data_IF_572676114611
#
_entry.id   IF_572676114611
#
_cell.length_a   1.000
_cell.length_b   1.000
_cell.length_c   1.000
_cell.angle_alpha   90.00
_cell.angle_beta   90.00
_cell.angle_gamma   90.00
#
_symmetry.space_group_name_H-M   'P 1'
#
loop_
_entity.id
_entity.type
_entity.pdbx_description
1 polymer ?
#
# COMPACT_ATOMS: atom_id res chain seq x y z
N UNK A 1 10.92 -15.00 36.42
CA UNK A 1 9.93 -15.27 36.83
C UNK A 1 9.05 -14.06 35.42
N UNK A 2 8.48 -14.93 34.19
CA UNK A 2 7.62 -13.70 33.37
C UNK A 2 6.25 -13.69 33.85
N UNK A 3 5.78 -12.28 34.55
CA UNK A 3 4.72 -11.73 35.32
C UNK A 3 3.76 -11.73 33.54
N UNK A 4 3.31 -12.30 33.26
CA UNK A 4 2.23 -12.10 31.98
C UNK A 4 1.25 -11.30 32.74
N UNK A 5 0.82 -10.06 31.92
CA UNK A 5 -0.14 -9.18 31.99
C UNK A 5 -1.67 -9.92 31.47
N UNK A 6 -2.30 -9.65 32.59
CA UNK A 6 -3.45 -10.20 32.12
C UNK A 6 -4.10 -9.26 30.75
N UNK A 7 -4.71 -9.90 29.86
CA UNK A 7 -5.19 -9.48 28.95
C UNK A 7 -6.42 -8.67 28.84
N UNK A 8 -7.03 -9.57 29.83
CA UNK A 8 -8.15 -8.39 30.16
C UNK A 8 -7.85 -6.76 31.01
N UNK A 9 -6.94 -6.47 31.41
CA UNK A 9 -6.33 -5.14 31.70
C UNK A 9 -5.84 -4.17 30.42
N UNK A 10 -5.35 -4.69 29.39
CA UNK A 10 -5.00 -4.23 27.94
C UNK A 10 -6.17 -4.08 27.12
N UNK A 11 -7.15 -4.99 27.21
CA UNK A 11 -8.66 -4.40 26.60
C UNK A 11 -8.90 -3.33 27.23
N UNK A 12 -9.08 -3.12 28.63
CA UNK A 12 -9.98 -2.40 28.94
C UNK A 12 -8.82 -0.84 28.55
N UNK A 13 -7.62 -1.08 28.76
CA UNK A 13 -7.31 0.35 28.39
C UNK A 13 -6.65 0.90 27.29
N UNK A 14 -7.04 -0.33 26.17
CA UNK A 14 -7.54 0.10 24.58
C UNK A 14 -9.08 1.01 25.04
N UNK A 15 -9.96 0.31 25.45
CA UNK A 15 -11.39 0.72 25.17
C UNK A 15 -11.64 2.24 25.87
N UNK A 16 -10.91 2.31 27.15
CA UNK A 16 -10.67 3.31 27.72
C UNK A 16 -10.10 5.05 26.58
N UNK A 17 -8.95 4.67 25.89
CA UNK A 17 -8.53 5.10 25.21
C UNK A 17 -9.54 5.73 23.80
N UNK A 18 -10.12 5.19 23.39
CA UNK A 18 -11.02 4.95 22.49
C UNK A 18 -11.84 5.99 22.66
N UNK A 19 -12.57 5.58 23.61
CA UNK A 19 -13.68 6.55 24.15
C UNK A 19 -12.95 7.96 24.77
N UNK A 20 -11.90 7.91 25.32
CA UNK A 20 -11.17 9.26 25.46
C UNK A 20 -11.33 9.80 23.95
N UNK A 21 -10.46 9.18 23.22
CA UNK A 21 -10.53 9.72 21.81
C UNK A 21 -11.39 10.19 21.18
N UNK A 22 -12.75 9.60 21.24
CA UNK A 22 -13.91 10.13 20.73
C UNK A 22 -14.64 11.01 21.44
N UNK A 23 -14.33 11.33 23.07
CA UNK A 23 -14.51 12.59 23.61
C UNK A 23 -14.04 13.49 23.34
N UNK A 24 -12.52 13.61 22.60
CA UNK A 24 -11.21 14.85 22.53
C UNK A 24 -12.22 15.37 21.05
N UNK A 25 -12.33 14.10 20.24
CA UNK A 25 -12.55 14.47 18.65
C UNK A 25 -14.11 15.64 18.83
N UNK A 26 -15.23 14.74 19.79
CA UNK A 26 -16.63 15.42 19.79
C UNK A 26 -16.50 16.94 20.41
N UNK A 27 -15.58 17.44 21.50
CA UNK A 27 -15.63 18.09 21.98
C UNK A 27 -14.10 18.93 21.01
N UNK A 28 -13.76 19.05 20.26
CA UNK A 28 -13.17 19.75 19.33
C UNK A 28 -14.30 20.48 18.15
N UNK A 29 -14.75 19.25 17.97
CA UNK A 29 -15.97 19.41 16.99
C UNK A 29 -16.98 21.03 17.02
N UNK A 30 -17.06 20.80 18.54
CA UNK A 30 -18.23 21.61 19.15
C UNK A 30 -17.12 23.08 19.11
N UNK A 31 -16.01 23.08 19.61
CA UNK A 31 -15.53 24.24 20.47
C UNK A 31 -14.11 24.55 19.35
N UNK A 32 -14.13 24.37 18.33
CA UNK A 32 -13.11 24.73 17.38
C UNK A 32 -14.05 25.97 16.20
N UNK A 33 -13.41 27.12 16.85
CA UNK A 33 -13.85 28.44 15.68
C UNK A 33 -13.87 27.89 14.36
N UNK A 34 -14.72 28.59 13.52
CA UNK A 34 -14.40 29.14 12.34
C UNK A 34 -13.24 29.25 11.46
N UNK A 35 -12.17 29.71 11.55
CA UNK A 35 -11.56 30.05 11.06
C UNK A 35 -10.14 29.54 12.00
N UNK A 36 -9.26 28.26 11.27
CA UNK A 36 -8.29 27.62 12.42
C UNK A 36 -7.25 28.42 12.80
N UNK A 37 -7.05 29.33 13.42
CA UNK A 37 -6.55 30.17 13.87
C UNK A 37 -5.39 29.79 15.39
N UNK A 38 -6.22 28.70 15.58
CA UNK A 38 -5.85 27.95 17.03
C UNK A 38 -5.19 27.00 16.38
N UNK A 39 -5.08 26.27 15.66
CA UNK A 39 -4.42 25.01 15.02
C UNK A 39 -2.62 25.46 14.50
N UNK A 40 -1.65 24.46 15.19
CA UNK A 40 -0.31 24.98 14.62
C UNK A 40 0.30 24.99 13.31
N UNK A 41 1.44 24.74 12.49
CA UNK A 41 1.23 24.84 11.31
C UNK A 41 1.14 23.18 10.55
N UNK A 42 0.96 22.39 10.90
CA UNK A 42 0.76 20.66 10.77
C UNK A 42 -0.80 21.07 11.31
N UNK A 43 -1.64 21.47 11.21
CA UNK A 43 -3.17 21.52 11.40
C UNK A 43 -3.19 20.89 12.96
N UNK A 44 -2.59 20.99 14.44
CA UNK A 44 -3.12 20.38 14.88
C UNK A 44 -3.53 21.09 16.00
N UNK A 45 -4.41 20.81 16.88
CA UNK A 45 -4.52 21.68 17.82
C UNK A 45 -4.54 20.93 19.36
N UNK A 46 -4.05 22.19 20.20
CA UNK A 46 -4.51 21.45 21.61
C UNK A 46 -5.75 22.01 22.16
N UNK A 47 -6.13 20.57 22.66
CA UNK A 47 -7.83 20.78 23.22
C UNK A 47 -7.26 20.22 24.80
N UNK A 48 -8.35 20.85 26.03
CA UNK A 48 -7.99 20.58 27.11
C UNK A 48 -10.12 20.44 27.47
N UNK A 49 -9.99 19.06 27.07
CA UNK A 49 -11.43 18.65 27.01
C UNK A 49 -12.32 17.94 28.13
N UNK A 50 -11.14 17.79 29.38
CA UNK A 50 -11.12 17.28 30.45
C UNK A 50 -11.39 18.72 31.86
N UNK A 51 -11.85 18.61 32.67
CA UNK A 51 -11.61 19.62 33.82
C UNK A 51 -10.31 19.65 34.76
N UNK A 52 -9.80 18.87 34.96
CA UNK A 52 -8.35 18.23 35.30
C UNK A 52 -7.07 18.68 35.02
N UNK A 53 -7.50 19.87 33.32
CA UNK A 53 -6.34 20.54 32.47
C UNK A 53 -5.60 19.53 31.84
N UNK A 54 -6.12 18.73 31.84
CA UNK A 54 -4.54 17.69 30.97
C UNK A 54 -5.21 18.45 29.68
N UNK A 55 -3.90 18.25 28.35
CA UNK A 55 -3.76 18.81 27.38
C UNK A 55 -3.23 17.83 26.32
N UNK A 56 -4.31 17.95 24.89
CA UNK A 56 -4.54 17.07 24.34
C UNK A 56 -4.02 17.66 22.59
N UNK A 57 -2.77 17.17 21.87
CA UNK A 57 -2.63 17.49 20.90
C UNK A 57 -3.33 16.77 19.86
N UNK A 58 -4.10 17.28 18.62
CA UNK A 58 -5.17 16.52 17.83
C UNK A 58 -5.09 16.72 16.55
N UNK A 59 -5.07 16.13 15.94
CA UNK A 59 -5.14 17.21 14.41
C UNK A 59 -6.99 17.73 14.32
N UNK A 60 -7.28 18.97 13.76
CA UNK A 60 -7.71 19.88 13.18
C UNK A 60 -9.27 19.01 12.58
N UNK A 61 -10.69 18.49 13.15
CA UNK A 61 -11.78 17.72 12.93
C UNK A 61 -11.75 18.54 11.47
N UNK A 62 -11.78 19.64 11.37
CA UNK A 62 -12.13 20.18 10.30
C UNK A 62 -10.86 20.30 9.11
N UNK A 63 -9.99 19.72 9.36
CA UNK A 63 -8.72 19.63 8.43
C UNK A 63 -9.45 19.04 7.14
N UNK A 64 -9.40 19.89 6.13
CA UNK A 64 -10.18 19.95 4.61
C UNK A 64 -8.68 20.36 3.66
N UNK A 65 -8.92 19.18 2.49
CA UNK A 65 -8.30 20.05 1.28
C UNK A 65 -8.64 21.24 0.83
N UNK A 66 -9.04 22.03 1.51
CA UNK A 66 -9.56 23.49 0.79
C UNK A 66 -8.34 24.05 2.01
N UNK A 67 -8.08 23.54 3.22
CA UNK A 67 -7.61 24.66 4.38
C UNK A 67 -6.48 24.62 3.86
N UNK A 68 -5.02 25.92 4.11
CA UNK A 68 -4.10 25.75 3.50
C UNK A 68 -3.36 24.85 4.42
N UNK A 69 -3.35 24.72 6.15
CA UNK A 69 -3.26 23.19 6.57
C UNK A 69 -3.23 22.12 6.60
N UNK A 70 -4.33 22.13 6.11
CA UNK A 70 -4.76 20.74 4.69
C UNK A 70 -3.83 20.50 4.00
N UNK A 71 -3.71 21.02 3.09
CA UNK A 71 -2.89 20.87 1.96
C UNK A 71 -1.53 20.62 2.76
N UNK A 72 -0.85 21.52 3.35
CA UNK A 72 0.48 21.08 3.86
C UNK A 72 0.75 19.79 4.66
N UNK A 73 -0.71 19.56 5.36
CA UNK A 73 -0.38 18.10 6.26
C UNK A 73 -0.58 16.80 5.17
N UNK A 74 -1.84 17.15 4.09
CA UNK A 74 -1.53 15.93 2.80
C UNK A 74 -0.35 15.71 1.92
N UNK A 75 0.70 17.13 1.75
CA UNK A 75 1.88 16.94 1.68
C UNK A 75 3.00 16.54 2.23
N UNK A 76 2.81 16.86 3.55
CA UNK A 76 3.99 15.91 4.71
C UNK A 76 3.92 14.24 4.43
N UNK A 77 2.00 14.08 4.71
CA UNK A 77 1.95 12.78 4.58
C UNK A 77 2.23 11.83 3.41
N UNK A 78 2.36 12.56 1.96
CA UNK A 78 2.46 12.18 0.57
C UNK A 78 4.09 11.87 0.10
N UNK A 79 5.02 12.79 1.34
CA UNK A 79 6.47 13.36 1.07
C UNK A 79 7.07 11.81 2.19
N UNK A 80 6.20 11.79 3.25
CA UNK A 80 6.63 10.63 4.22
C UNK A 80 6.63 9.51 3.48
N UNK A 81 5.32 9.36 3.02
CA UNK A 81 5.01 7.91 2.03
C UNK A 81 5.74 7.90 0.69
N UNK A 82 6.21 8.94 0.12
CA UNK A 82 7.43 8.28 -0.87
C UNK A 82 8.58 8.22 -0.48
N UNK A 83 9.29 8.38 1.27
CA UNK A 83 10.42 8.42 1.95
C UNK A 83 10.57 6.68 1.91
N UNK A 84 9.19 6.41 2.21
CA UNK A 84 9.31 4.89 3.13
C UNK A 84 8.98 3.85 2.07
N UNK A 85 8.88 4.13 0.38
CA UNK A 85 8.81 3.60 -0.57
C UNK A 85 10.19 2.12 -0.19
N UNK A 86 10.10 1.08 -0.43
CA UNK A 86 10.96 0.34 -0.78
C UNK A 86 11.98 0.53 -1.79
N UNK A 87 13.28 0.68 -1.39
CA UNK A 87 13.84 1.04 -2.50
C UNK A 87 14.10 0.39 -4.01
N UNK A 88 13.55 -0.94 -3.73
CA UNK A 88 13.40 -1.84 -4.78
C UNK A 88 12.54 -0.80 -6.47
N UNK A 89 11.70 0.08 -5.95
CA UNK A 89 10.91 0.43 -6.69
C UNK A 89 11.39 1.46 -7.76
N UNK A 90 11.06 1.57 -8.93
CA UNK A 90 11.75 2.42 -9.80
C UNK A 90 11.75 3.46 -9.37
N UNK A 91 12.92 4.99 -9.59
CA UNK A 91 12.93 6.27 -8.73
C UNK A 91 12.11 7.11 -9.93
N UNK A 92 12.37 6.85 -10.60
CA UNK A 92 11.14 7.43 -12.22
C UNK A 92 9.79 7.36 -11.46
N UNK A 93 9.41 6.48 -11.18
CA UNK A 93 7.70 6.28 -10.70
C UNK A 93 7.26 7.50 -9.38
N UNK A 94 8.36 7.95 -8.78
CA UNK A 94 7.73 8.26 -7.80
C UNK A 94 7.75 9.56 -7.75
N UNK A 95 8.10 10.42 -8.48
CA UNK A 95 7.14 12.42 -8.92
C UNK A 95 6.09 11.96 -9.77
N UNK A 96 5.54 10.70 -9.51
CA UNK A 96 4.38 10.93 -10.53
C UNK A 96 3.02 10.45 -9.28
N UNK A 97 3.51 9.41 -8.29
CA UNK A 97 2.75 8.78 -7.76
C UNK A 97 1.49 9.41 -6.79
N UNK A 98 2.12 10.97 -6.31
CA UNK A 98 1.28 11.57 -5.71
C UNK A 98 -0.12 12.34 -6.72
N UNK A 99 0.17 11.80 -7.52
CA UNK A 99 -0.90 12.42 -9.04
C UNK A 99 -0.75 11.87 -10.17
N UNK A 100 -0.99 10.34 -10.18
CA UNK A 100 -1.09 9.38 -10.93
C UNK A 100 -1.86 9.60 -12.04
N UNK A 101 -1.25 9.20 -13.37
CA UNK A 101 -2.58 9.71 -14.65
C UNK A 101 -3.80 8.61 -14.63
N UNK A 102 -4.97 8.90 -14.74
CA UNK A 102 -5.78 7.63 -14.87
C UNK A 102 -5.44 7.11 -16.04
N UNK A 103 -5.38 5.87 -15.32
CA UNK A 103 -5.29 4.79 -16.79
C UNK A 103 -6.35 3.56 -16.36
N UNK A 104 -6.22 2.66 -16.82
CA UNK A 104 -6.98 1.11 -17.02
C UNK A 104 -6.11 0.58 -15.94
N UNK A 105 -5.07 0.64 -15.77
CA UNK A 105 -3.52 -0.23 -14.89
C UNK A 105 -4.17 0.60 -14.00
N UNK A 106 -3.84 2.10 -13.22
CA UNK A 106 -4.45 2.33 -12.30
C UNK A 106 -5.54 1.92 -11.70
N UNK A 107 -6.66 2.76 -12.15
CA UNK A 107 -8.17 2.42 -12.32
C UNK A 107 -8.38 0.32 -11.93
N UNK A 108 -7.64 -0.50 -12.21
CA UNK A 108 -7.76 -1.57 -11.68
C UNK A 108 -7.13 -2.07 -10.82
N UNK A 109 -5.44 -1.55 -9.91
CA UNK A 109 -5.04 -1.69 -9.15
C UNK A 109 -6.13 -0.60 -7.62
N UNK A 110 -6.32 0.37 -8.33
CA UNK A 110 -7.74 1.02 -7.18
C UNK A 110 -8.50 0.50 -6.18
N UNK A 111 -9.02 -0.50 -7.48
CA UNK A 111 -10.17 -1.42 -6.95
C UNK A 111 -10.05 -2.62 -6.22
N UNK A 112 -8.60 -3.00 -6.31
CA UNK A 112 -8.10 -4.89 -5.90
C UNK A 112 -8.07 -4.14 -4.20
N UNK A 113 -8.58 -5.39 -3.49
CA UNK A 113 -8.89 -5.25 -2.24
C UNK A 113 -7.78 -5.63 -0.97
N UNK A 114 -6.55 -5.75 -1.84
CA UNK A 114 -5.20 -6.12 -1.20
C UNK A 114 -5.43 -7.78 -1.10
N UNK A 115 -6.00 -8.25 -1.32
CA UNK A 115 -6.11 -9.18 -1.11
C UNK A 115 -5.71 -10.80 -2.53
N UNK A 116 -5.19 -11.73 -1.93
CA UNK A 116 -4.81 -12.56 -3.36
C UNK A 116 -4.09 -11.91 -4.62
N UNK A 117 -4.09 -12.31 -5.64
CA UNK A 117 -3.35 -11.97 -6.79
C UNK A 117 -4.38 -10.63 -7.41
N UNK A 118 -3.63 -9.68 -8.32
CA UNK A 118 -3.67 -8.74 -8.77
C UNK A 118 -3.15 -8.52 -9.93
N UNK A 119 -3.57 -9.40 -11.17
CA UNK A 119 -2.67 -9.73 -12.76
C UNK A 119 -3.13 -8.34 -13.18
N UNK A 120 -2.15 -7.71 -14.05
CA UNK A 120 -2.07 -6.46 -14.80
C UNK A 120 -1.46 -6.97 -15.91
N UNK A 121 -2.41 -7.40 -17.08
CA UNK A 121 -1.48 -7.79 -18.60
C UNK A 121 -1.71 -6.10 -19.57
N UNK A 122 -1.12 -6.63 -20.52
CA UNK A 122 -1.34 -5.90 -21.80
C UNK A 122 0.09 -5.34 -22.33
N UNK A 123 -0.07 -4.72 -23.48
CA UNK A 123 1.21 -4.28 -24.01
C UNK A 123 1.91 -3.47 -23.49
N UNK A 124 3.35 -3.36 -23.87
CA UNK A 124 4.55 -2.37 -23.34
C UNK A 124 3.78 -1.45 -23.03
N UNK A 125 4.39 -0.81 -21.94
CA UNK A 125 3.93 0.87 -21.88
C UNK A 125 2.69 1.77 -21.80
N UNK A 126 1.82 0.33 -21.02
CA UNK A 126 0.34 1.11 -20.82
C UNK A 126 0.12 1.00 -19.25
N UNK A 127 1.58 1.39 -18.70
CA UNK A 127 1.71 1.82 -17.06
C UNK A 127 1.20 0.42 -16.15
N UNK A 128 1.37 -0.52 -16.63
CA UNK A 128 1.49 -1.91 -15.41
C UNK A 128 2.30 -1.71 -14.26
N UNK A 129 3.65 -1.18 -14.42
CA UNK A 129 4.37 -1.56 -13.63
C UNK A 129 4.76 -0.33 -12.20
N UNK A 130 3.77 1.28 -13.15
CA UNK A 130 3.83 2.35 -12.84
C UNK A 130 2.39 2.14 -11.62
N UNK A 131 1.32 1.41 -12.01
CA UNK A 131 0.31 1.08 -10.88
C UNK A 131 0.00 -0.04 -10.18
N UNK A 132 1.15 -1.02 -10.33
CA UNK A 132 1.67 -1.95 -9.21
C UNK A 132 2.36 -1.05 -7.78
N UNK A 133 3.37 0.22 -8.52
CA UNK A 133 4.32 1.12 -7.72
C UNK A 133 3.44 1.89 -6.95
N UNK A 134 2.12 2.44 -7.68
CA UNK A 134 1.25 3.10 -6.67
C UNK A 134 0.10 2.70 -6.30
N UNK A 135 -0.24 1.18 -6.10
CA UNK A 135 -0.59 0.68 -5.42
C UNK A 135 -0.08 0.38 -4.18
N UNK A 136 1.29 0.27 -4.37
CA UNK A 136 2.10 0.27 -2.89
C UNK A 136 2.32 1.48 -2.21
N UNK A 137 2.21 2.34 -2.54
CA UNK A 137 2.22 3.60 -2.82
C UNK A 137 1.03 4.53 -1.92
N UNK A 138 -0.12 4.30 -2.48
CA UNK A 138 -1.31 4.38 -1.86
C UNK A 138 -2.08 3.66 -0.62
N UNK A 139 -1.72 2.43 -0.52
CA UNK A 139 -2.09 1.42 0.79
C UNK A 139 -1.08 2.27 1.88
N UNK A 140 0.01 2.37 1.68
CA UNK A 140 1.09 2.99 2.71
C UNK A 140 0.76 4.53 3.03
N UNK A 141 0.29 5.58 2.34
CA UNK A 141 -0.24 6.45 2.27
C UNK A 141 -1.49 6.70 3.37
N UNK A 142 -2.35 5.81 3.09
CA UNK A 142 -3.92 5.51 3.87
C UNK A 142 -3.16 4.79 5.43
N UNK A 143 -2.04 4.09 5.23
CA UNK A 143 -1.91 3.55 6.85
C UNK A 143 -1.24 4.56 7.56
N UNK A 144 -0.36 5.66 6.65
CA UNK A 144 -0.03 6.68 7.27
C UNK A 144 -0.44 7.44 8.49
N UNK A 145 -1.16 8.44 6.98
CA UNK A 145 -2.46 8.58 7.22
C UNK A 145 -3.55 7.96 8.64
N UNK A 146 -3.84 7.03 8.81
CA UNK A 146 -4.48 6.43 9.59
C UNK A 146 -4.36 6.43 10.88
N UNK A 147 -2.73 6.48 11.18
CA UNK A 147 -2.09 6.18 12.19
C UNK A 147 -0.93 7.42 12.76
N UNK A 148 -1.49 8.72 11.99
CA UNK A 148 -0.98 10.04 11.95
C UNK A 148 -0.92 10.63 13.47
N UNK A 149 -1.82 10.14 14.16
CA UNK A 149 -2.55 10.74 15.47
C UNK A 149 -1.93 10.43 16.58
N UNK A 150 -1.27 9.21 16.01
CA UNK A 150 -0.79 8.16 17.37
C UNK A 150 0.76 7.89 17.13
N UNK A 151 1.86 8.79 17.49
CA UNK A 151 2.95 9.09 17.35
C UNK A 151 3.97 8.26 17.67
N UNK A 152 3.60 6.94 18.25
CA UNK A 152 4.41 5.71 18.75
C UNK A 152 3.97 4.68 17.01
N UNK A 153 2.76 4.62 16.91
CA UNK A 153 2.30 3.59 16.24
C UNK A 153 2.35 3.99 14.92
N UNK A 154 2.73 5.02 13.75
CA UNK A 154 3.03 5.31 12.63
C UNK A 154 4.16 5.03 12.45
N UNK A 155 5.67 5.04 13.03
CA UNK A 155 6.49 4.75 12.91
C UNK A 155 7.05 3.08 12.90
N UNK A 156 6.47 2.36 13.48
CA UNK A 156 6.17 0.92 13.21
C UNK A 156 5.15 0.30 11.93
N UNK A 157 4.18 1.63 11.24
CA UNK A 157 3.74 1.23 10.74
C UNK A 157 3.59 1.81 9.10
N UNK A 158 4.79 2.68 9.48
CA UNK A 158 5.38 3.40 8.01
C UNK A 158 6.29 2.55 7.53
N UNK A 159 6.75 0.96 8.03
CA UNK A 159 7.50 0.39 7.53
C UNK A 159 6.90 -0.63 6.32
N UNK A 160 7.29 0.18 5.06
CA UNK A 160 6.72 -0.25 3.73
C UNK A 160 7.00 -2.16 4.07
N UNK A 161 6.16 -2.93 4.17
CA UNK A 161 6.49 -4.25 4.32
C UNK A 161 6.65 -5.46 2.85
N UNK A 162 6.02 -4.29 1.35
CA UNK A 162 6.36 -4.84 0.36
C UNK A 162 7.84 -4.86 -0.33
N UNK A 163 7.92 -5.87 -0.95
CA UNK A 163 8.91 -6.21 -1.91
C UNK A 163 8.21 -6.34 -3.02
N UNK A 164 9.75 -6.01 -3.76
CA UNK A 164 9.38 -5.98 -5.93
C UNK A 164 10.37 -6.45 -6.49
N UNK A 165 9.92 -7.55 -7.07
CA UNK A 165 11.13 -7.99 -7.73
C UNK A 165 10.77 -8.58 -9.00
N UNK A 166 11.79 -8.24 -10.00
CA UNK A 166 11.29 -8.48 -11.72
C UNK A 166 10.61 -10.04 -11.80
N UNK A 167 10.62 -10.77 -12.00
CA UNK A 167 10.48 -12.17 -12.66
C UNK A 167 12.01 -12.84 -12.82
N UNK A 168 12.66 -12.29 -13.67
CA UNK A 168 13.99 -12.67 -13.53
C UNK A 168 14.79 -12.71 -12.59
N UNK A 169 14.89 -11.39 -11.49
CA UNK A 169 15.45 -11.58 -10.58
C UNK A 169 15.48 -12.71 -9.54
N UNK A 170 14.07 -13.20 -9.46
CA UNK A 170 13.21 -13.88 -8.90
C UNK A 170 13.78 -15.56 -9.36
N UNK A 171 14.38 -15.25 -10.84
CA UNK A 171 14.24 -17.01 -10.92
C UNK A 171 16.12 -16.94 -10.52
N UNK A 172 16.79 -16.23 -11.03
CA UNK A 172 18.29 -16.06 -11.06
C UNK A 172 19.01 -16.20 -9.54
N UNK A 173 18.17 -15.80 -8.32
CA UNK A 173 18.83 -15.84 -6.97
C UNK A 173 18.07 -16.12 -6.04
N UNK A 174 18.07 -17.20 -5.45
CA UNK A 174 17.68 -18.26 -4.45
C UNK A 174 16.98 -17.35 -2.91
N UNK A 175 17.95 -16.34 -2.93
CA UNK A 175 17.61 -15.49 -1.60
C UNK A 175 16.59 -13.90 -2.02
N UNK A 176 16.43 -13.87 -3.41
CA UNK A 176 15.17 -13.30 -3.82
C UNK A 176 14.19 -14.36 -3.69
N UNK A 177 13.73 -15.17 -3.94
CA UNK A 177 13.53 -16.13 -4.28
C UNK A 177 12.51 -16.34 -2.67
N UNK A 178 13.12 -16.44 -1.38
CA UNK A 178 12.97 -16.57 -0.36
C UNK A 178 12.33 -15.55 0.31
N UNK A 179 12.97 -14.10 0.37
CA UNK A 179 12.68 -13.07 0.06
C UNK A 179 11.09 -12.40 -0.14
N UNK A 180 10.81 -12.74 -1.64
CA UNK A 180 9.78 -12.93 -2.14
C UNK A 180 8.72 -14.01 -1.60
N UNK A 181 9.27 -15.48 -1.08
CA UNK A 181 7.62 -15.84 -0.50
C UNK A 181 7.24 -15.55 0.22
N UNK A 182 8.13 -15.03 1.36
CA UNK A 182 8.30 -14.58 3.11
C UNK A 182 7.21 -12.76 2.80
N UNK A 183 7.42 -11.78 1.56
CA UNK A 183 7.45 -10.97 1.88
C UNK A 183 5.69 -10.85 2.09
N UNK A 184 5.21 -9.58 2.69
CA UNK A 184 3.62 -9.70 2.88
C UNK A 184 2.78 -8.97 2.03
N UNK A 185 3.43 -8.42 1.01
CA UNK A 185 3.05 -7.80 -0.22
C UNK A 185 4.25 -7.84 -1.12
N UNK A 186 4.28 -8.64 -2.28
CA UNK A 186 4.71 -8.95 -3.35
C UNK A 186 4.35 -8.36 -4.60
N UNK A 187 5.10 -7.39 -5.42
CA UNK A 187 5.34 -7.26 -6.60
C UNK A 187 5.93 -8.48 -7.37
N UNK A 188 5.86 -9.02 -8.51
CA UNK A 188 6.45 -9.92 -9.66
C UNK A 188 6.17 -9.25 -10.81
N UNK A 189 7.43 -8.02 -11.26
CA UNK A 189 7.46 -7.20 -12.38
C UNK A 189 7.81 -8.01 -13.49
N UNK A 190 7.07 -7.57 -14.86
CA UNK A 190 7.30 -8.36 -16.05
C UNK A 190 7.49 -9.88 -16.03
N UNK A 191 6.55 -10.64 -15.62
CA UNK A 191 6.74 -11.72 -15.72
C UNK A 191 6.35 -12.55 -16.78
N UNK A 192 6.82 -13.53 -17.32
CA UNK A 192 7.40 -13.31 -18.98
C UNK A 192 8.44 -13.00 -19.38
N UNK A 193 9.41 -12.17 -19.16
CA UNK A 193 11.04 -11.36 -19.14
C UNK A 193 11.58 -12.33 -18.76
N UNK A 194 11.67 -13.25 -17.79
CA UNK A 194 12.52 -14.70 -17.86
C UNK A 194 12.87 -15.55 -19.06
N UNK A 195 14.01 -16.25 -18.91
CA UNK A 195 14.01 -16.93 -19.89
C UNK A 195 13.44 -18.33 -19.88
N UNK A 196 12.74 -18.32 -20.59
CA UNK A 196 11.93 -19.83 -20.88
C UNK A 196 12.75 -21.11 -20.41
N UNK A 197 12.87 -21.44 -19.36
CA UNK A 197 12.97 -22.72 -19.25
C UNK A 197 12.12 -23.46 -17.99
N UNK A 198 12.29 -24.79 -17.92
CA UNK A 198 11.64 -25.63 -16.75
C UNK A 198 11.83 -25.24 -15.49
N UNK A 199 13.06 -25.17 -15.46
CA UNK A 199 13.23 -24.61 -14.09
C UNK A 199 13.24 -23.16 -13.44
N UNK A 200 13.28 -22.27 -14.61
CA UNK A 200 12.34 -20.80 -14.07
C UNK A 200 10.81 -21.59 -13.88
N UNK A 201 10.67 -21.50 -15.42
CA UNK A 201 8.69 -22.07 -14.53
C UNK A 201 8.37 -22.87 -13.20
N UNK A 202 9.23 -23.68 -12.54
CA UNK A 202 9.05 -24.59 -12.01
C UNK A 202 9.29 -23.38 -10.50
N UNK A 203 9.86 -22.73 -10.56
CA UNK A 203 10.09 -21.51 -9.50
C UNK A 203 9.39 -20.58 -9.55
N UNK A 204 8.65 -20.42 -10.30
CA UNK A 204 7.68 -18.96 -10.49
C UNK A 204 6.19 -20.02 -9.86
N UNK A 205 6.16 -20.96 -10.67
CA UNK A 205 4.71 -21.91 -9.87
C UNK A 205 4.85 -22.50 -8.48
N UNK A 206 5.87 -22.67 -7.81
CA UNK A 206 6.14 -22.61 -6.46
C UNK A 206 6.21 -21.69 -5.53
N UNK A 207 6.57 -20.49 -6.25
CA UNK A 207 6.72 -19.06 -5.38
C UNK A 207 4.59 -18.78 -5.62
N UNK A 208 4.57 -18.47 -6.63
CA UNK A 208 2.65 -18.47 -6.70
C UNK A 208 2.38 -19.35 -6.13
N UNK A 209 2.48 -20.79 -5.95
CA UNK A 209 1.95 -21.86 -5.20
C UNK A 209 2.18 -21.36 -3.54
N UNK A 210 3.16 -20.94 -3.34
CA UNK A 210 3.13 -20.84 -1.48
C UNK A 210 2.60 -19.56 -1.21
N UNK A 211 2.59 -18.59 -2.23
CA UNK A 211 1.64 -17.16 -2.11
C UNK A 211 0.37 -17.32 -1.95
N UNK A 212 -0.54 -17.97 -2.87
CA UNK A 212 -1.71 -18.46 -2.82
C UNK A 212 -2.39 -19.25 -1.58
N UNK A 213 -0.89 -20.70 -1.07
CA UNK A 213 -1.68 -21.44 0.13
C UNK A 213 -1.72 -21.09 1.33
N UNK A 214 -0.88 -19.24 1.31
CA UNK A 214 -0.70 -18.53 2.55
C UNK A 214 -1.90 -16.83 1.99
N UNK A 215 -2.50 -17.35 0.95
CA UNK A 215 -3.42 -16.35 0.90
C UNK A 215 -2.83 -14.78 1.03
N UNK A 216 -1.14 -14.57 0.70
CA UNK A 216 -0.74 -13.40 0.72
C UNK A 216 -1.00 -12.77 -0.68
N UNK A 217 -0.78 -10.99 -0.40
CA UNK A 217 -1.35 -10.34 -1.35
C UNK A 217 -0.12 -10.12 -2.60
N UNK A 218 -0.42 -10.41 -3.64
CA UNK A 218 0.55 -10.37 -4.45
C UNK A 218 -0.01 -9.55 -5.96
N UNK A 219 0.88 -8.69 -6.68
CA UNK A 219 0.80 -7.84 -7.64
C UNK A 219 1.43 -8.68 -8.25
N UNK A 220 0.95 -8.59 -9.84
CA UNK A 220 1.86 -9.28 -11.10
C UNK A 220 1.79 -8.59 -12.51
N UNK A 221 2.75 -8.09 -12.65
CA UNK A 221 2.81 -7.29 -14.19
C UNK A 221 3.03 -8.35 -15.41
N UNK A 222 2.37 -8.38 -16.24
CA UNK A 222 2.78 -8.97 -17.67
C UNK A 222 2.53 -8.91 -18.81
N UNK A 223 3.54 -8.47 -20.05
CA UNK A 223 2.85 -8.27 -21.71
C UNK A 223 2.34 -9.26 -21.92
N UNK A 224 2.15 -10.70 -21.47
CA UNK A 224 1.63 -12.03 -21.60
C UNK A 224 0.32 -11.33 -21.50
N UNK A 225 -0.73 -11.88 -22.52
CA UNK A 225 -2.28 -11.94 -22.65
C UNK A 225 -2.29 -13.61 -21.63
N UNK A 226 -3.19 -13.44 -21.21
CA UNK A 226 -3.87 -14.61 -20.74
C UNK A 226 -3.83 -15.95 -21.39
N UNK A 227 -4.69 -15.86 -22.47
CA UNK A 227 -4.07 -16.94 -23.73
C UNK A 227 -2.95 -17.19 -23.72
N UNK A 228 -1.41 -16.55 -23.94
CA UNK A 228 -0.16 -16.44 -24.06
C UNK A 228 0.56 -17.23 -22.44
N UNK A 229 -0.05 -16.46 -21.11
CA UNK A 229 0.24 -16.72 -20.31
C UNK A 229 -0.32 -18.46 -19.40
N UNK A 230 -1.01 -19.04 -20.50
CA UNK A 230 -1.62 -20.33 -20.16
C UNK A 230 -1.19 -21.27 -21.19
N UNK A 231 -0.62 -20.62 -22.35
CA UNK A 231 0.49 -21.39 -23.06
C UNK A 231 2.20 -22.01 -22.43
N UNK A 232 2.19 -20.76 -21.85
CA UNK A 232 3.80 -20.66 -21.14
C UNK A 232 3.94 -21.16 -19.80
N UNK A 233 2.88 -21.23 -19.07
CA UNK A 233 3.07 -21.84 -18.07
C UNK A 233 2.24 -23.16 -17.42
N UNK A 234 2.61 -23.32 -16.31
CA UNK A 234 1.82 -24.40 -16.05
C UNK A 234 -0.14 -24.16 -15.64
N UNK A 235 -0.86 -25.15 -15.86
CA UNK A 235 -2.40 -24.90 -15.50
C UNK A 235 -2.40 -24.97 -14.25
N UNK A 236 -1.61 -24.94 -13.37
CA UNK A 236 -1.93 -25.10 -11.57
C UNK A 236 -1.83 -23.87 -11.99
N UNK A 237 -0.95 -22.85 -12.33
CA UNK A 237 -0.83 -21.95 -12.07
C UNK A 237 -1.28 -20.82 -12.14
N UNK A 238 -1.78 -20.59 -13.70
CA UNK A 238 -2.94 -19.68 -14.45
C UNK A 238 -4.43 -20.16 -13.87
N UNK A 239 -4.81 -21.15 -13.33
CA UNK A 239 -5.95 -21.67 -12.58
C UNK A 239 -5.67 -20.82 -10.96
N UNK A 240 -4.72 -20.71 -10.52
CA UNK A 240 -4.25 -20.01 -9.12
C UNK A 240 -4.71 -18.36 -9.44
N UNK A 241 -4.09 -17.79 -10.22
CA UNK A 241 -4.10 -16.34 -10.82
C UNK A 241 -5.83 -16.25 -11.14
N UNK A 242 -6.17 -16.71 -11.75
CA UNK A 242 -7.77 -16.49 -12.30
C UNK A 242 -8.57 -16.86 -10.92
N UNK A 243 -8.80 -17.19 -10.28
CA UNK A 243 -9.37 -17.82 -8.57
C UNK A 243 -9.82 -16.24 -8.21
N UNK A 244 -8.45 -15.12 -8.13
CA UNK A 244 -8.72 -14.46 -7.86
C UNK A 244 -9.67 -13.34 -8.03
N UNK A 245 -10.31 -13.76 -9.41
CA UNK A 245 -10.83 -12.35 -9.68
C UNK A 245 -10.53 -10.75 -10.55
N UNK A 246 -8.90 -10.77 -10.01
CA UNK A 246 -8.35 -9.72 -10.17
C UNK A 246 -7.67 -8.90 -11.51
N UNK A 247 -8.22 -9.95 -12.74
CA UNK A 247 -7.33 -9.31 -13.68
C UNK A 247 -7.53 -8.10 -14.45
N UNK A 248 -6.51 -7.00 -14.91
CA UNK A 248 -6.86 -6.00 -15.50
C UNK A 248 -6.32 -5.87 -16.91
N UNK A 249 -7.02 -6.47 -17.70
CA UNK A 249 -6.28 -5.55 -19.37
C UNK A 249 -6.13 -4.24 -19.41
N UNK A 250 -4.63 -3.91 -19.46
CA UNK A 250 -4.76 -2.30 -19.77
C UNK A 250 -4.57 -2.20 -21.18
N UNK A 251 -4.64 -2.88 -22.24
CA UNK A 251 -4.63 -2.14 -23.90
C UNK A 251 -3.82 -2.74 -24.03
N UNK A 252 -3.33 -1.93 -25.18
CA UNK A 252 -2.20 -1.45 -26.29
C UNK A 252 -1.83 -0.63 -26.49
N UNK A 253 -2.41 0.67 -25.87
CA UNK A 253 -2.13 2.05 -26.01
C UNK A 253 -0.82 2.19 -24.93
N UNK A 254 0.53 2.63 -25.70
CA UNK A 254 1.67 2.83 -25.16
C UNK A 254 1.90 4.05 -24.64
N UNK A 255 1.65 4.39 -23.59
CA UNK A 255 1.34 5.77 -22.97
C UNK A 255 2.80 6.39 -22.60
N UNK A 256 3.83 6.29 -22.82
CA UNK A 256 5.34 6.51 -22.77
C UNK A 256 5.20 7.32 -24.47
N UNK A 257 4.86 7.29 -25.54
CA UNK A 257 4.32 7.93 -26.51
C UNK A 257 3.35 9.15 -27.15
N UNK A 258 2.52 9.53 -25.69
CA UNK A 258 1.96 10.12 -25.50
C UNK A 258 1.61 11.08 -24.63
N UNK A 259 3.62 11.47 -24.17
CA UNK A 259 3.35 12.99 -23.10
C UNK A 259 4.10 13.84 -23.59
#
# INVERSE_FOLDING_TARGET
>A
MHTSVPVGDSVRKLSRALEDRQRIIAWAEQNVCECHFDCDDGGRLTVSPFSHGAEYRIFCPLLSHECPRGIKFAEQIAELSLKSLPSDIPTSFRKFLIKPKETLAVYGASRWNGKGFLYLCGSTGTGKSFAAAWRIFEDLHKQIEKYWDSPGLWRDHANCTARWFSAFAVCMERTNLYAAEAAPMLVIDDLGCELHSPANAAILNELIGVRYNFARPTIITSNLSLSEFSARYQPRMYERILQSNNIVDTGEENLRLVG
#
